data_IF_355162180144
#
_entry.id   IF_355162180144
#
_cell.length_a   1.000
_cell.length_b   1.000
_cell.length_c   1.000
_cell.angle_alpha   90.00
_cell.angle_beta   90.00
_cell.angle_gamma   90.00
#
_symmetry.space_group_name_H-M   'P 1'
#
loop_
_entity.id
_entity.type
_entity.pdbx_description
1 polymer ?
#
# COMPACT_ATOMS: atom_id res chain seq x y z
N UNK A 1 5.59 -30.46 2.18
CA UNK A 1 4.43 -29.19 2.28
C UNK A 1 4.04 -29.31 3.64
N UNK A 2 3.57 -27.89 4.56
CA UNK A 2 3.51 -27.65 5.77
C UNK A 2 2.34 -28.56 6.00
N UNK A 3 2.35 -29.05 7.14
CA UNK A 3 1.00 -29.64 8.00
C UNK A 3 -0.46 -28.75 8.48
N UNK A 4 -1.05 -28.80 7.77
CA UNK A 4 -2.66 -28.50 7.95
C UNK A 4 -2.82 -28.13 9.29
N UNK A 5 -2.49 -28.72 10.09
CA UNK A 5 -3.46 -29.41 11.62
C UNK A 5 -2.93 -28.64 12.55
N UNK A 6 -1.88 -28.03 12.42
CA UNK A 6 -1.27 -26.84 14.11
C UNK A 6 -2.03 -25.63 13.74
N UNK A 7 -2.93 -25.13 14.45
CA UNK A 7 -3.50 -23.88 14.67
C UNK A 7 -2.32 -22.98 14.37
N UNK A 8 -2.14 -21.69 13.73
CA UNK A 8 -0.87 -20.53 13.15
C UNK A 8 -1.21 -19.99 14.48
N UNK A 9 -0.34 -19.91 14.82
CA UNK A 9 -0.46 -18.59 16.07
C UNK A 9 -0.84 -17.20 15.30
N UNK A 10 -0.39 -16.79 14.10
CA UNK A 10 -0.63 -15.99 13.64
C UNK A 10 -0.97 -16.00 12.29
N UNK A 11 -1.67 -15.82 11.87
CA UNK A 11 -2.24 -15.25 10.09
C UNK A 11 -1.82 -14.36 9.54
N UNK A 12 -0.84 -14.92 8.28
CA UNK A 12 -0.50 -13.89 7.50
C UNK A 12 -1.79 -13.43 6.80
N UNK A 13 -1.58 -12.12 5.96
CA UNK A 13 -3.23 -11.55 5.30
C UNK A 13 -3.23 -11.92 3.77
N UNK A 14 -2.23 -12.84 3.33
CA UNK A 14 -2.63 -13.63 2.19
C UNK A 14 -3.58 -14.48 2.48
N UNK A 15 -2.99 -14.93 3.51
CA UNK A 15 -4.57 -16.46 3.82
C UNK A 15 -5.14 -16.27 4.60
N UNK A 16 -5.58 -15.19 4.86
CA UNK A 16 -6.70 -14.60 5.44
C UNK A 16 -7.66 -14.08 4.35
N UNK A 17 -7.17 -13.59 3.32
CA UNK A 17 -7.87 -12.93 2.13
C UNK A 17 -7.97 -14.17 1.40
N UNK A 18 -7.24 -15.54 1.48
CA UNK A 18 -7.84 -16.93 0.46
C UNK A 18 -9.01 -17.59 0.98
N UNK A 19 -9.51 -17.01 2.23
CA UNK A 19 -10.70 -17.50 2.87
C UNK A 19 -12.10 -16.88 2.30
N UNK A 20 -11.79 -15.83 1.56
CA UNK A 20 -12.86 -14.90 1.37
C UNK A 20 -12.81 -14.79 -0.35
N UNK A 21 -11.81 -15.03 -1.15
CA UNK A 21 -11.60 -15.01 -2.21
C UNK A 21 -10.72 -15.83 -3.20
N UNK A 22 -11.73 -16.23 -4.40
CA UNK A 22 -11.10 -17.71 -4.93
C UNK A 22 -10.14 -17.50 -5.54
N UNK A 23 -9.66 -16.12 -6.09
CA UNK A 23 -8.35 -15.46 -6.51
C UNK A 23 -7.09 -14.84 -5.62
N UNK A 24 -6.19 -14.73 -5.96
CA UNK A 24 -5.19 -13.89 -5.11
C UNK A 24 -5.41 -12.53 -4.92
N UNK A 25 -5.16 -11.92 -4.16
CA UNK A 25 -5.40 -10.32 -4.08
C UNK A 25 -4.16 -9.51 -3.58
N UNK A 26 -3.72 -9.16 -4.32
CA UNK A 26 -2.59 -8.59 -4.26
C UNK A 26 -2.44 -6.59 -3.80
N UNK A 27 -1.65 -6.38 -2.47
CA UNK A 27 -1.53 -4.98 -2.67
C UNK A 27 -0.99 -4.08 -3.70
N UNK A 28 -1.79 -2.77 -4.30
CA UNK A 28 -0.56 -2.06 -4.82
C UNK A 28 -0.65 -0.72 -3.99
N UNK A 29 0.72 -0.63 -3.35
CA UNK A 29 1.18 0.56 -2.87
C UNK A 29 1.24 2.02 -3.76
N UNK A 30 0.49 2.53 -3.15
CA UNK A 30 -0.24 4.36 -3.46
C UNK A 30 0.88 5.22 -2.89
N UNK A 31 1.36 6.60 -3.38
CA UNK A 31 1.63 7.52 -2.81
C UNK A 31 0.90 8.38 -3.56
N UNK A 32 0.22 9.45 -2.45
CA UNK A 32 -0.93 10.63 -3.09
C UNK A 32 0.00 11.79 -2.77
N UNK A 33 1.18 11.79 -2.36
CA UNK A 33 2.43 13.19 -2.34
C UNK A 33 2.02 13.73 -0.83
N UNK A 34 1.82 12.87 -0.01
CA UNK A 34 1.27 13.37 1.25
C UNK A 34 2.53 13.68 2.60
N UNK A 35 2.56 14.55 3.10
CA UNK A 35 3.53 14.50 4.70
C UNK A 35 3.13 13.66 5.72
N UNK A 36 3.82 13.74 6.76
CA UNK A 36 2.69 13.43 8.38
C UNK A 36 3.00 14.13 9.27
N UNK A 37 2.36 14.45 10.13
CA UNK A 37 2.43 15.40 11.50
C UNK A 37 3.86 15.82 12.16
N UNK A 38 4.72 14.57 11.78
CA UNK A 38 5.95 14.52 12.98
C UNK A 38 6.94 14.53 11.91
N UNK A 39 6.54 14.68 10.81
CA UNK A 39 7.80 15.08 9.58
C UNK A 39 7.69 16.76 9.22
N UNK A 40 5.86 17.49 9.12
CA UNK A 40 5.97 18.56 8.69
C UNK A 40 6.41 20.04 9.68
N UNK A 41 6.70 19.55 11.17
CA UNK A 41 6.49 20.36 12.06
C UNK A 41 5.20 20.65 12.90
N UNK A 42 4.02 19.82 12.63
CA UNK A 42 3.47 20.55 13.51
C UNK A 42 2.91 20.06 14.91
N UNK A 43 3.40 18.34 15.01
CA UNK A 43 3.74 17.68 15.52
C UNK A 43 4.78 17.27 16.52
N UNK A 44 5.92 17.15 15.42
CA UNK A 44 7.17 16.56 16.02
C UNK A 44 7.86 17.02 15.19
N UNK A 45 9.44 16.73 15.26
CA UNK A 45 10.47 17.30 14.37
C UNK A 45 11.18 16.29 13.92
N UNK A 46 11.74 16.44 12.46
CA UNK A 46 12.36 15.40 11.88
C UNK A 46 12.41 13.94 11.31
N UNK A 47 10.79 13.85 11.78
CA UNK A 47 10.09 12.52 11.50
C UNK A 47 10.59 11.70 12.33
N UNK A 48 10.12 10.28 12.24
CA UNK A 48 9.79 9.21 13.61
C UNK A 48 11.16 8.32 13.14
N UNK A 49 12.09 8.15 14.18
CA UNK A 49 13.35 7.60 13.84
C UNK A 49 13.30 5.99 13.05
N UNK A 50 12.21 5.39 12.98
CA UNK A 50 12.07 4.18 12.40
C UNK A 50 11.18 4.25 10.90
N UNK A 51 10.89 5.30 10.53
CA UNK A 51 10.45 6.00 9.49
C UNK A 51 11.61 6.27 8.28
N UNK A 52 11.46 4.83 7.43
CA UNK A 52 11.80 4.79 6.17
C UNK A 52 10.94 4.04 5.09
N UNK A 53 9.93 5.15 4.34
CA UNK A 53 9.01 5.34 3.50
C UNK A 53 9.43 4.92 2.38
N UNK A 54 10.53 5.44 1.64
CA UNK A 54 11.25 5.34 0.75
C UNK A 54 11.36 3.55 0.42
N UNK A 55 11.79 3.07 1.23
CA UNK A 55 12.45 1.34 0.84
C UNK A 55 11.66 0.97 0.56
N UNK A 56 10.02 1.21 0.94
CA UNK A 56 8.92 0.50 0.49
C UNK A 56 8.22 1.16 -0.45
N UNK A 57 8.33 1.95 -1.41
CA UNK A 57 7.23 2.37 -2.36
C UNK A 57 8.25 2.00 -3.60
N UNK A 58 7.83 1.16 -4.15
CA UNK A 58 7.98 0.39 -5.68
C UNK A 58 8.16 1.52 -6.53
N UNK A 59 8.79 1.48 -7.94
CA UNK A 59 8.92 2.12 -8.91
C UNK A 59 7.82 2.89 -9.57
N UNK A 60 6.71 2.13 -9.72
CA UNK A 60 5.67 2.77 -10.25
C UNK A 60 4.97 3.84 -8.99
N UNK A 61 5.38 3.70 -7.69
CA UNK A 61 4.74 4.03 -6.67
C UNK A 61 5.73 5.97 -6.53
N UNK A 62 5.57 7.19 -7.26
CA UNK A 62 6.36 8.16 -7.60
C UNK A 62 5.06 9.36 -7.17
N UNK A 63 5.39 10.54 -6.57
CA UNK A 63 4.66 11.80 -6.26
C UNK A 63 4.41 12.23 -7.71
N UNK A 64 4.72 12.17 -8.39
CA UNK A 64 4.90 12.89 -10.37
C UNK A 64 3.52 12.52 -10.38
N UNK A 65 3.44 10.87 -10.22
CA UNK A 65 1.83 10.23 -10.95
C UNK A 65 0.96 10.71 -10.42
N UNK A 66 -0.06 10.57 -11.35
CA UNK A 66 -1.41 10.43 -10.13
C UNK A 66 -1.92 9.25 -10.08
N UNK A 67 -2.71 9.27 -8.85
CA UNK A 67 -3.08 7.78 -8.33
C UNK A 67 -3.59 6.98 -8.94
N UNK A 68 -4.22 7.07 -10.31
CA UNK A 68 -4.94 6.81 -11.41
C UNK A 68 -3.65 5.97 -12.40
N UNK A 69 -2.77 6.68 -12.34
CA UNK A 69 -1.71 6.65 -13.02
C UNK A 69 -0.35 5.19 -12.34
N UNK A 70 -0.35 5.64 -11.33
CA UNK A 70 0.66 4.27 -9.97
C UNK A 70 0.03 3.57 -10.28
N UNK A 71 -1.78 3.44 -10.09
CA UNK A 71 -2.79 2.08 -9.98
C UNK A 71 -2.64 1.28 -11.38
N UNK A 72 -2.88 1.97 -12.60
CA UNK A 72 -2.43 1.64 -13.59
C UNK A 72 -0.92 0.80 -13.62
N UNK A 73 0.16 1.04 -13.47
CA UNK A 73 1.18 0.81 -13.55
C UNK A 73 1.62 -0.40 -12.46
N UNK A 74 0.94 -0.06 -11.75
CA UNK A 74 1.27 -1.81 -10.30
C UNK A 74 0.24 -2.29 -10.49
N UNK A 75 -0.50 -2.85 -11.58
CA UNK A 75 -1.50 -3.45 -12.17
C UNK A 75 -0.65 -4.78 -13.20
N UNK A 76 -0.06 -3.36 -14.34
CA UNK A 76 0.63 -3.97 -15.66
C UNK A 76 1.74 -4.49 -14.45
N UNK A 77 2.69 -4.01 -13.60
CA UNK A 77 4.11 -4.80 -12.84
C UNK A 77 3.53 -5.90 -12.65
N UNK A 78 2.01 -6.19 -11.75
CA UNK A 78 1.90 -7.31 -11.04
C UNK A 78 1.35 -8.43 -12.08
N UNK A 79 0.45 -7.85 -13.13
CA UNK A 79 -0.42 -8.77 -13.97
C UNK A 79 0.63 -9.62 -14.68
N UNK A 80 1.60 -10.11 -14.71
CA UNK A 80 2.82 -10.83 -15.30
C UNK A 80 2.86 -12.11 -14.11
N UNK A 81 2.71 -11.72 -12.85
CA UNK A 81 2.97 -13.44 -11.65
C UNK A 81 1.68 -14.19 -11.89
N UNK A 82 0.59 -13.72 -11.92
CA UNK A 82 -0.97 -14.43 -11.68
C UNK A 82 -1.82 -13.75 -12.47
N UNK A 83 -2.53 -14.41 -13.78
CA UNK A 83 -3.88 -14.01 -14.59
C UNK A 83 -4.89 -13.65 -14.15
N UNK A 84 -5.53 -14.19 -12.89
CA UNK A 84 -6.97 -13.87 -12.36
C UNK A 84 -6.76 -13.02 -11.18
N UNK A 85 -5.43 -12.62 -10.73
CA UNK A 85 -5.46 -11.58 -9.71
C UNK A 85 -6.06 -10.30 -9.81
N UNK A 86 -6.53 -10.02 -8.40
CA UNK A 86 -7.38 -8.64 -7.89
C UNK A 86 -6.22 -8.15 -7.39
N UNK A 87 -6.79 -6.84 -7.42
CA UNK A 87 -5.50 -5.99 -7.07
C UNK A 87 -6.51 -5.07 -5.71
N UNK A 88 -5.75 -4.37 -4.58
CA UNK A 88 -6.56 -3.70 -3.27
C UNK A 88 -5.34 -2.19 -3.25
N UNK A 89 -6.15 -1.66 -3.60
CA UNK A 89 -5.11 -0.21 -3.70
C UNK A 89 -5.25 0.28 -2.26
N UNK A 90 -4.01 0.59 -2.05
CA UNK A 90 -2.90 1.10 -0.30
C UNK A 90 -2.20 1.49 -0.21
N UNK A 91 -2.99 2.47 -0.09
CA UNK A 91 -2.49 4.14 0.26
C UNK A 91 -1.42 3.86 1.59
N UNK A 92 0.03 3.96 1.14
CA UNK A 92 0.93 3.61 1.88
C UNK A 92 2.00 4.76 2.36
N UNK A 93 2.51 5.27 1.43
CA UNK A 93 2.86 6.44 1.94
C UNK A 93 2.69 7.53 2.79
N UNK A 94 3.43 7.50 4.22
CA UNK A 94 3.09 8.77 5.25
C UNK A 94 1.46 8.48 5.59
N UNK A 95 0.71 9.82 5.95
CA UNK A 95 -0.35 10.22 6.62
C UNK A 95 -1.28 10.13 5.37
N UNK A 96 -2.04 9.53 4.54
CA UNK A 96 -2.24 9.64 3.71
C UNK A 96 -4.48 10.27 3.74
N UNK A 97 -4.40 10.76 5.03
CA UNK A 97 -5.53 11.71 5.19
C UNK A 97 -5.05 12.87 5.60
N UNK A 98 -4.16 13.08 5.78
CA UNK A 98 -2.70 14.51 6.59
C UNK A 98 -3.40 15.56 5.64
N UNK A 99 -4.74 15.24 4.78
CA UNK A 99 -5.37 16.80 3.90
C UNK A 99 -6.82 16.76 4.16
N UNK A 100 -7.35 17.80 4.14
CA UNK A 100 -8.96 18.17 3.62
C UNK A 100 -9.81 16.88 2.62
N UNK A 101 -10.60 16.95 2.82
CA UNK A 101 -11.74 16.04 1.72
C UNK A 101 -11.82 16.23 0.32
N UNK A 102 -11.84 17.34 -0.08
CA UNK A 102 -12.05 18.14 -1.00
C UNK A 102 -10.20 18.09 -1.86
N UNK A 103 -9.19 18.02 -0.97
CA UNK A 103 -7.90 17.53 -1.67
C UNK A 103 -8.19 16.18 -1.68
N UNK A 104 -8.28 15.68 -0.80
CA UNK A 104 -8.55 13.72 -1.01
C UNK A 104 -8.97 13.53 -2.43
N UNK A 105 -10.40 14.15 -2.25
CA UNK A 105 -10.69 13.88 -4.30
C UNK A 105 -9.79 14.38 -5.09
N UNK A 106 -9.08 15.11 -5.02
CA UNK A 106 -8.88 15.34 -6.24
C UNK A 106 -7.30 14.87 -6.44
N UNK A 107 -6.54 13.81 -6.04
CA UNK A 107 -5.60 13.00 -5.87
C UNK A 107 -5.97 11.64 -6.81
#
# INVERSE_FOLDING_TARGET
MPNIDSPLLYRDFSGFLSRYFPYKVQKISLNAGFTCPNRDGTKGRGGCTYCNNQTFNPEYCQTEKTITQQLSEGKRFFSRKYPDMKYLAYFQAYTNTYAGIDELKRK
#
